data_IF_939698344314
#
_entry.id   IF_939698344314
#
_cell.length_a   1.000
_cell.length_b   1.000
_cell.length_c   1.000
_cell.angle_alpha   90.00
_cell.angle_beta   90.00
_cell.angle_gamma   90.00
#
_symmetry.space_group_name_H-M   'P 1'
#
loop_
_entity.id
_entity.type
_entity.pdbx_description
1 polymer ?
#
# COMPACT_ATOMS: atom_id res chain seq x y z
N UNK A 1 11.07 -26.92 -11.90
CA UNK A 1 10.36 -26.00 -11.67
C UNK A 1 8.69 -26.26 -11.88
N UNK A 2 7.70 -25.85 -10.46
CA UNK A 2 6.44 -25.91 -10.85
C UNK A 2 6.31 -25.44 -11.85
N UNK A 3 5.27 -25.16 -12.47
CA UNK A 3 4.62 -24.46 -13.96
C UNK A 3 3.78 -23.63 -12.51
N UNK A 4 3.23 -22.16 -13.04
CA UNK A 4 2.61 -21.46 -13.29
C UNK A 4 1.07 -21.85 -12.63
N UNK A 5 0.36 -22.93 -13.77
CA UNK A 5 -0.85 -23.30 -13.58
C UNK A 5 -0.75 -24.61 -12.86
N UNK A 6 0.17 -24.87 -12.53
CA UNK A 6 0.13 -26.12 -11.01
C UNK A 6 0.02 -25.44 -10.04
N UNK A 7 0.83 -24.31 -10.22
CA UNK A 7 0.80 -23.22 -8.53
C UNK A 7 -1.07 -22.83 -8.46
N UNK A 8 -1.55 -22.01 -9.36
CA UNK A 8 -2.80 -21.54 -9.55
C UNK A 8 -3.53 -22.98 -9.03
N UNK A 9 -3.84 -23.97 -9.93
CA UNK A 9 -4.62 -25.50 -9.10
C UNK A 9 -4.28 -25.95 -7.57
N UNK A 10 -3.18 -25.31 -7.18
CA UNK A 10 -3.07 -25.65 -5.96
C UNK A 10 -3.57 -24.69 -4.98
N UNK A 11 -3.19 -23.15 -4.98
CA UNK A 11 -3.74 -22.15 -4.67
C UNK A 11 -5.08 -22.59 -4.09
N UNK A 12 -5.93 -22.96 -5.59
CA UNK A 12 -7.44 -23.16 -5.44
C UNK A 12 -8.08 -23.98 -4.53
N UNK A 13 -7.01 -24.80 -4.74
CA UNK A 13 -7.58 -25.96 -3.95
C UNK A 13 -7.51 -25.58 -2.25
N UNK A 14 -6.06 -24.92 -2.11
CA UNK A 14 -6.04 -24.68 -0.64
C UNK A 14 -6.96 -23.31 -0.21
N UNK A 15 -8.03 -22.49 -0.67
CA UNK A 15 -8.42 -21.65 -0.63
C UNK A 15 -9.67 -22.57 -0.20
N UNK A 16 -10.46 -23.36 -0.66
CA UNK A 16 -11.36 -24.34 -0.29
C UNK A 16 -10.83 -25.04 1.39
N UNK A 17 -9.99 -24.96 1.71
CA UNK A 17 -9.14 -25.70 3.11
C UNK A 17 -9.49 -24.16 4.13
N UNK A 18 -8.79 -22.77 3.25
CA UNK A 18 -8.49 -21.77 4.09
C UNK A 18 -10.21 -21.01 4.34
N UNK A 19 -11.29 -21.06 3.68
CA UNK A 19 -12.48 -21.09 4.13
C UNK A 19 -13.19 -21.77 5.47
N UNK A 20 -12.56 -22.66 5.85
CA UNK A 20 -12.76 -23.49 7.23
C UNK A 20 -12.14 -23.68 7.82
N UNK A 21 -11.32 -22.78 8.11
CA UNK A 21 -10.34 -21.99 9.31
C UNK A 21 -10.81 -21.42 9.84
N UNK A 22 -11.02 -21.68 11.63
CA UNK A 22 -11.63 -20.32 12.13
C UNK A 22 -10.33 -19.32 12.92
N UNK A 23 -10.91 -18.42 13.87
CA UNK A 23 -10.03 -17.05 14.33
C UNK A 23 -9.19 -17.74 14.69
N UNK A 24 -9.52 -18.78 15.99
CA UNK A 24 -8.31 -18.92 17.14
C UNK A 24 -7.47 -19.85 16.15
N UNK A 25 -7.71 -21.07 15.16
CA UNK A 25 -6.51 -21.05 14.49
C UNK A 25 -5.52 -21.05 13.38
N UNK A 26 -6.24 -19.21 13.05
CA UNK A 26 -5.27 -18.06 12.23
C UNK A 26 -3.97 -17.78 12.93
N UNK A 27 -4.58 -17.44 14.24
CA UNK A 27 -3.76 -16.70 15.40
C UNK A 27 -2.71 -17.63 15.63
N UNK A 28 -3.02 -19.02 16.22
CA UNK A 28 -2.07 -19.48 16.41
C UNK A 28 -0.72 -20.22 15.34
N UNK A 29 -1.55 -20.00 13.93
CA UNK A 29 -0.37 -20.43 13.43
C UNK A 29 0.34 -19.31 12.71
N UNK A 30 -0.67 -17.64 12.57
CA UNK A 30 0.14 -16.74 12.70
C UNK A 30 1.51 -16.41 13.75
N UNK A 31 1.24 -16.94 15.11
CA UNK A 31 1.95 -16.83 16.32
C UNK A 31 2.87 -18.04 16.21
N UNK A 32 3.06 -18.68 15.76
CA UNK A 32 4.14 -20.08 15.44
C UNK A 32 4.72 -19.28 14.17
N UNK A 33 4.30 -18.38 13.24
CA UNK A 33 4.81 -18.25 12.08
C UNK A 33 6.16 -16.93 12.24
N UNK A 34 5.47 -15.87 13.87
CA UNK A 34 6.18 -14.81 13.83
C UNK A 34 7.46 -15.37 14.59
N UNK A 35 7.13 -16.72 15.30
CA UNK A 35 8.39 -17.05 16.23
C UNK A 35 9.56 -17.57 15.54
N UNK A 36 8.91 -18.57 14.32
CA UNK A 36 9.82 -19.33 13.35
C UNK A 36 10.15 -18.39 12.58
N UNK A 37 10.39 -17.06 12.33
CA UNK A 37 10.59 -16.31 11.53
C UNK A 37 12.06 -15.77 12.62
N UNK A 38 11.86 -16.01 13.70
CA UNK A 38 13.25 -14.89 15.00
C UNK A 38 14.00 -16.25 15.02
N UNK A 39 13.62 -17.56 15.03
CA UNK A 39 14.34 -19.00 15.19
C UNK A 39 15.39 -19.14 14.69
N UNK A 40 14.61 -19.01 13.08
CA UNK A 40 15.26 -19.68 11.60
C UNK A 40 15.85 -17.95 10.97
N UNK A 41 16.16 -17.05 11.72
CA UNK A 41 16.75 -15.82 10.98
C UNK A 41 18.06 -15.82 10.64
N UNK A 42 18.71 -17.08 11.01
CA UNK A 42 20.10 -17.32 10.40
C UNK A 42 19.84 -17.67 9.07
N UNK A 43 18.94 -18.79 8.64
CA UNK A 43 19.16 -19.39 7.47
C UNK A 43 18.50 -17.83 6.38
N UNK A 44 17.45 -17.03 6.87
CA UNK A 44 17.10 -16.34 5.98
C UNK A 44 18.29 -15.07 6.03
N UNK A 45 18.85 -15.07 6.52
CA UNK A 45 20.05 -13.89 6.75
C UNK A 45 21.54 -14.25 5.66
N UNK A 46 21.14 -15.47 5.60
CA UNK A 46 22.51 -16.35 4.58
C UNK A 46 21.81 -15.90 3.74
N UNK A 47 20.93 -16.57 3.01
CA UNK A 47 20.06 -16.15 1.64
C UNK A 47 20.19 -14.90 1.27
N UNK A 48 19.84 -13.76 2.29
CA UNK A 48 19.43 -12.83 2.10
C UNK A 48 21.05 -11.86 1.38
N UNK A 49 22.14 -12.95 1.79
CA UNK A 49 23.76 -12.05 2.16
C UNK A 49 23.62 -12.36 0.26
N UNK A 50 23.10 -13.69 0.02
CA UNK A 50 23.47 -14.10 -1.26
C UNK A 50 22.68 -13.07 -2.73
N UNK A 51 21.63 -12.77 -2.23
CA UNK A 51 20.61 -11.49 -3.01
C UNK A 51 21.43 -9.98 -3.34
N UNK A 52 21.78 -9.71 -1.62
CA UNK A 52 22.92 -8.53 -1.59
C UNK A 52 23.81 -8.59 -2.75
N UNK A 53 24.76 -9.79 -2.48
CA UNK A 53 26.29 -9.74 -3.72
C UNK A 53 26.02 -9.76 -4.26
N UNK A 54 24.80 -10.76 -5.00
CA UNK A 54 24.08 -10.65 -6.56
C UNK A 54 23.53 -9.15 -6.72
N UNK A 55 23.59 -8.10 -6.09
CA UNK A 55 22.95 -6.90 -6.65
C UNK A 55 23.75 -6.41 -6.51
N UNK A 56 24.74 -6.15 -6.07
CA UNK A 56 25.96 -5.47 -5.91
C UNK A 56 27.14 -5.40 -6.78
N UNK A 57 27.09 -7.05 -7.24
CA UNK A 57 27.67 -7.54 -8.84
C UNK A 57 27.21 -6.94 -9.65
N UNK A 58 25.91 -6.75 -10.29
CA UNK A 58 24.81 -6.40 -10.93
C UNK A 58 25.36 -4.44 -11.14
N UNK A 59 25.94 -3.50 -10.45
CA UNK A 59 26.00 -2.02 -9.71
C UNK A 59 24.68 -1.71 -9.32
N UNK A 60 23.77 -2.33 -8.83
CA UNK A 60 22.50 -1.66 -8.01
C UNK A 60 22.90 -0.26 -7.27
N UNK A 61 22.48 1.28 -7.69
CA UNK A 61 22.42 1.58 -6.37
C UNK A 61 22.31 1.75 -5.20
N UNK A 62 22.87 1.99 -4.39
CA UNK A 62 23.41 1.48 -2.73
C UNK A 62 21.25 2.11 -2.08
N UNK A 63 20.43 3.13 -2.62
CA UNK A 63 19.02 2.99 -2.38
C UNK A 63 18.53 1.66 -2.05
N UNK A 64 18.34 1.20 -3.80
CA UNK A 64 17.91 -0.06 -3.54
C UNK A 64 18.46 -1.54 -3.14
N UNK A 65 19.55 -1.55 -3.06
CA UNK A 65 20.69 -2.35 -2.22
C UNK A 65 20.28 -2.44 -0.54
N UNK A 66 19.83 -1.17 -0.31
CA UNK A 66 18.91 -1.31 1.12
C UNK A 66 17.80 -1.73 1.15
N UNK A 67 16.87 -1.62 0.35
CA UNK A 67 15.82 -1.87 0.50
C UNK A 67 15.52 -3.48 0.29
N UNK A 68 16.74 -4.01 -0.14
CA UNK A 68 17.01 -5.66 -0.12
C UNK A 68 17.57 -6.24 1.29
N UNK A 69 18.07 -4.84 2.21
CA UNK A 69 19.02 -5.64 3.31
C UNK A 69 17.78 -6.12 3.93
N UNK A 70 18.19 -7.46 4.74
CA UNK A 70 17.53 -8.10 5.98
C UNK A 70 18.43 -7.87 6.99
N UNK A 71 18.09 -7.29 8.45
CA UNK A 71 18.67 -7.35 9.30
C UNK A 71 17.74 -8.36 10.72
N UNK A 72 18.75 -8.77 11.76
CA UNK A 72 18.05 -9.21 13.01
C UNK A 72 16.65 -8.42 13.06
N UNK A 73 16.97 -6.93 13.22
CA UNK A 73 15.84 -6.28 13.76
C UNK A 73 14.76 -6.07 12.52
N UNK A 74 15.21 -6.43 11.28
CA UNK A 74 14.28 -6.11 10.24
C UNK A 74 13.63 -7.74 10.26
N UNK A 75 14.05 -8.48 10.63
CA UNK A 75 13.40 -9.50 10.57
C UNK A 75 12.54 -9.76 11.97
N UNK A 76 12.82 -8.94 12.78
CA UNK A 76 11.99 -9.09 14.31
C UNK A 76 10.97 -8.53 13.91
N UNK A 77 11.18 -6.89 13.04
CA UNK A 77 9.62 -5.93 12.32
C UNK A 77 8.67 -7.04 11.74
N UNK A 78 9.24 -7.83 10.76
CA UNK A 78 7.88 -8.88 10.48
C UNK A 78 8.06 -9.52 10.93
N UNK A 79 8.52 -10.30 12.31
CA UNK A 79 7.71 -11.08 13.01
C UNK A 79 6.42 -10.45 14.53
N UNK A 80 6.63 -9.17 14.19
CA UNK A 80 5.82 -8.31 15.12
C UNK A 80 4.48 -7.86 14.27
N UNK A 81 5.13 -7.39 13.00
CA UNK A 81 4.01 -7.52 12.31
C UNK A 81 2.93 -8.49 11.82
N UNK A 82 3.37 -10.13 12.04
CA UNK A 82 2.48 -10.62 12.24
C UNK A 82 1.71 -10.80 13.36
N UNK A 83 2.50 -10.57 14.51
CA UNK A 83 2.03 -10.30 15.88
C UNK A 83 0.78 -9.21 15.84
N UNK A 84 1.24 -8.12 15.21
CA UNK A 84 -0.08 -7.07 15.33
C UNK A 84 -1.29 -7.71 15.01
N UNK A 85 -1.48 -8.53 13.99
CA UNK A 85 -2.41 -9.13 12.97
C UNK A 85 -3.37 -9.87 13.98
N UNK A 86 -2.84 -10.51 14.80
CA UNK A 86 -3.09 -11.19 15.78
C UNK A 86 -4.53 -10.88 16.71
N UNK A 87 -3.90 -9.58 16.98
CA UNK A 87 -4.54 -8.40 18.05
C UNK A 87 -5.61 -8.10 17.12
N UNK A 88 -5.88 -7.87 15.35
CA UNK A 88 -7.20 -7.26 14.53
C UNK A 88 -8.33 -8.42 14.64
N UNK A 89 -9.52 -7.59 14.76
CA UNK A 89 -10.33 -8.61 14.72
C UNK A 89 -10.68 -9.19 13.21
N UNK A 90 -11.09 -10.22 13.29
CA UNK A 90 -11.37 -11.17 12.18
C UNK A 90 -12.72 -10.51 11.12
N UNK A 91 -12.46 -10.30 10.17
CA UNK A 91 -13.32 -9.58 9.42
C UNK A 91 -14.07 -10.40 8.26
N UNK A 92 -13.72 -11.94 8.72
CA UNK A 92 -14.52 -13.37 8.14
C UNK A 92 -15.79 -13.62 8.80
N UNK A 93 -16.66 -13.86 8.30
CA UNK A 93 -17.84 -13.94 8.75
C UNK A 93 -18.97 -12.64 9.53
N UNK A 94 -18.04 -11.38 9.18
CA UNK A 94 -19.29 -10.60 9.66
C UNK A 94 -20.23 -9.96 8.93
N UNK A 95 -21.03 -9.91 9.45
CA UNK A 95 -22.77 -9.43 9.18
C UNK A 95 -22.88 -8.16 8.90
N UNK A 96 -22.54 -7.58 7.51
CA UNK A 96 -22.82 -6.24 7.37
C UNK A 96 -24.14 -6.05 7.11
N UNK A 97 -24.89 -6.57 7.05
CA UNK A 97 -26.18 -6.53 6.90
C UNK A 97 -27.33 -7.32 7.46
N UNK A 98 -28.27 -7.17 7.70
CA UNK A 98 -29.64 -8.46 7.25
C UNK A 98 -30.75 -7.64 7.02
N UNK A 99 -32.39 -8.00 6.26
CA UNK A 99 -33.09 -7.59 6.01
C UNK A 99 -34.20 -8.95 6.34
N UNK A 100 -35.15 -8.73 6.64
CA UNK A 100 -36.27 -9.49 6.59
C UNK A 100 -37.25 -8.81 5.85
N UNK A 101 -37.74 -10.05 4.65
CA UNK A 101 -38.19 -9.83 3.74
C UNK A 101 -40.05 -9.74 4.04
N UNK A 102 -41.03 -9.14 3.26
CA UNK A 102 -42.66 -9.32 3.30
C UNK A 102 -42.92 -11.09 3.66
N UNK A 103 -41.97 -11.58 2.63
CA UNK A 103 -42.07 -13.10 2.38
C UNK A 103 -41.67 -13.98 3.81
N UNK A 104 -40.99 -13.59 4.69
CA UNK A 104 -39.93 -14.23 5.41
C UNK A 104 -38.58 -14.44 5.14
N UNK A 105 -38.27 -14.15 4.03
CA UNK A 105 -36.89 -14.64 3.88
C UNK A 105 -36.10 -13.59 4.32
N UNK A 106 -34.92 -14.34 5.31
CA UNK A 106 -33.95 -13.41 5.85
C UNK A 106 -33.02 -13.21 4.48
N UNK A 107 -32.45 -12.05 4.26
CA UNK A 107 -31.28 -11.68 3.52
C UNK A 107 -30.31 -11.46 4.42
N UNK A 108 -29.19 -11.93 4.58
CA UNK A 108 -27.73 -11.55 4.91
C UNK A 108 -26.91 -11.41 4.32
N UNK A 109 -25.95 -9.57 4.58
CA UNK A 109 -24.82 -9.99 3.62
C UNK A 109 -23.76 -10.37 4.62
N UNK A 110 -22.80 -10.93 4.06
CA UNK A 110 -22.00 -11.39 4.88
C UNK A 110 -20.48 -11.16 4.06
N UNK A 111 -19.54 -11.10 5.09
CA UNK A 111 -18.20 -10.75 4.47
C UNK A 111 -16.88 -11.86 4.28
N UNK A 112 -16.67 -12.45 3.27
CA UNK A 112 -15.87 -13.29 2.94
C UNK A 112 -14.51 -13.14 2.36
N UNK A 113 -13.49 -14.36 2.02
CA UNK A 113 -12.65 -14.03 1.69
C UNK A 113 -12.69 -13.91 0.11
N UNK A 114 -11.86 -13.20 -0.60
CA UNK A 114 -12.04 -13.00 -2.34
C UNK A 114 -11.53 -14.41 -2.95
N UNK A 115 -10.77 -14.93 -2.01
CA UNK A 115 -10.20 -16.38 -2.05
C UNK A 115 -8.57 -16.91 -2.51
N UNK A 116 -8.15 -16.71 -3.93
CA UNK A 116 -6.81 -16.93 -4.37
C UNK A 116 -5.76 -15.08 -4.54
N UNK A 117 -5.37 -14.68 -4.17
CA UNK A 117 -4.55 -13.46 -4.15
C UNK A 117 -3.38 -13.82 -5.03
N UNK A 118 -3.23 -13.13 -5.87
CA UNK A 118 -1.87 -12.86 -6.91
C UNK A 118 -1.00 -11.40 -6.35
N UNK A 119 0.19 -11.76 -5.67
CA UNK A 119 1.14 -10.64 -5.50
C UNK A 119 2.33 -10.45 -6.23
N UNK A 120 2.14 -9.48 -7.37
CA UNK A 120 3.64 -9.21 -7.82
C UNK A 120 4.77 -7.74 -7.11
N UNK A 121 5.59 -8.78 -6.46
CA UNK A 121 6.24 -7.40 -5.96
C UNK A 121 8.10 -7.44 -6.52
N UNK A 122 8.59 -6.11 -6.38
CA UNK A 122 9.70 -5.29 -6.30
C UNK A 122 10.75 -5.97 -5.24
N UNK A 123 11.89 -5.99 -5.84
CA UNK A 123 12.60 -5.96 -4.00
C UNK A 123 12.46 -5.48 -2.74
N UNK A 124 11.53 -6.20 -1.88
CA UNK A 124 11.34 -5.60 -0.80
C UNK A 124 11.36 -6.98 0.00
N UNK A 125 12.06 -7.98 0.44
CA UNK A 125 11.75 -9.38 0.76
C UNK A 125 10.93 -9.20 1.97
N UNK A 126 10.65 -8.31 2.82
CA UNK A 126 9.61 -8.39 3.97
C UNK A 126 8.31 -8.25 3.29
N UNK A 127 7.88 -7.55 2.40
CA UNK A 127 6.66 -8.18 1.50
C UNK A 127 6.20 -9.42 1.76
N UNK A 128 7.34 -10.50 1.03
CA UNK A 128 6.60 -11.83 1.71
C UNK A 128 5.73 -12.06 2.88
N UNK A 129 6.04 -11.85 3.96
CA UNK A 129 5.76 -12.11 5.28
C UNK A 129 4.52 -11.17 5.37
N UNK A 130 4.46 -10.17 5.24
CA UNK A 130 3.18 -8.91 5.56
C UNK A 130 2.59 -9.94 4.24
N UNK A 131 2.52 -9.63 3.14
CA UNK A 131 1.66 -10.35 2.27
C UNK A 131 0.81 -11.61 2.83
N UNK A 132 1.80 -12.39 3.43
CA UNK A 132 1.43 -13.83 3.36
C UNK A 132 0.37 -13.46 5.00
N UNK A 133 1.07 -12.73 6.01
CA UNK A 133 0.10 -12.38 7.59
C UNK A 133 -1.24 -11.82 6.97
N UNK A 134 -1.47 -10.76 6.31
CA UNK A 134 -2.54 -10.24 5.90
C UNK A 134 -3.22 -11.42 5.16
N UNK A 135 -3.42 -12.24 3.78
CA UNK A 135 -3.58 -13.20 3.24
C UNK A 135 -4.62 -14.10 4.30
N UNK A 136 -3.60 -14.92 4.95
CA UNK A 136 -3.37 -15.47 5.89
C UNK A 136 -4.57 -15.29 6.88
N UNK A 137 -5.06 -13.66 7.66
CA UNK A 137 -5.93 -13.67 8.63
C UNK A 137 -7.14 -13.48 8.08
N UNK A 138 -7.16 -13.17 6.40
CA UNK A 138 -8.27 -13.27 6.07
C UNK A 138 -9.08 -14.41 4.98
N UNK A 139 -8.55 -15.49 5.53
CA UNK A 139 -8.79 -16.96 4.92
C UNK A 139 -8.49 -16.88 3.30
N UNK A 140 -7.51 -15.67 2.79
CA UNK A 140 -7.05 -15.81 1.62
C UNK A 140 -6.05 -16.79 0.89
N UNK A 141 -5.84 -17.73 0.50
CA UNK A 141 -4.48 -18.01 -0.39
C UNK A 141 -3.85 -17.27 -1.75
N UNK A 142 -2.44 -16.94 -0.75
CA UNK A 142 -1.82 -16.13 -1.69
C UNK A 142 -0.99 -16.82 -2.87
N UNK A 143 -0.87 -16.58 -3.95
CA UNK A 143 0.86 -16.47 -4.73
C UNK A 143 1.26 -15.66 -5.25
N UNK A 144 2.96 -15.91 -4.44
CA UNK A 144 3.45 -14.42 -4.14
C UNK A 144 4.60 -14.88 -5.72
N UNK A 145 4.70 -13.46 -6.38
CA UNK A 145 5.96 -13.77 -7.16
C UNK A 145 7.00 -12.06 -6.97
N UNK A 146 7.69 -12.53 -6.60
CA UNK A 146 9.01 -11.73 -6.29
C UNK A 146 9.89 -11.22 -7.54
N UNK A 147 10.69 -10.18 -7.33
CA UNK A 147 11.82 -9.69 -8.33
C UNK A 147 13.19 -10.83 -8.53
N UNK A 148 13.83 -11.17 -9.28
CA UNK A 148 14.97 -11.52 -9.52
C UNK A 148 16.23 -11.21 -8.46
N UNK A 149 16.08 -10.16 -7.73
CA UNK A 149 17.21 -9.35 -6.69
C UNK A 149 16.87 -9.80 -5.65
N UNK A 150 15.36 -10.68 -5.07
CA UNK A 150 15.60 -10.96 -3.84
C UNK A 150 15.03 -12.40 -3.79
N UNK A 151 15.05 -13.19 -4.73
CA UNK A 151 14.69 -14.38 -4.97
C UNK A 151 14.92 -15.57 -4.12
N UNK A 152 16.15 -15.30 -3.26
CA UNK A 152 16.71 -16.53 -2.39
C UNK A 152 16.26 -16.04 -0.93
N UNK A 153 16.03 -14.57 -0.48
CA UNK A 153 15.04 -14.17 0.34
C UNK A 153 14.02 -15.06 0.13
N UNK A 154 13.25 -14.57 -0.57
CA UNK A 154 12.23 -14.92 -0.76
C UNK A 154 11.57 -16.20 -0.47
N UNK A 155 12.14 -16.84 -0.97
CA UNK A 155 12.40 -18.68 -0.81
C UNK A 155 12.58 -18.92 1.02
N UNK A 156 13.67 -18.47 0.79
CA UNK A 156 13.85 -18.72 2.78
C UNK A 156 12.68 -18.15 3.86
N UNK A 157 12.17 -17.12 3.42
CA UNK A 157 11.10 -16.78 3.98
C UNK A 157 10.22 -17.75 3.97
N UNK A 158 9.68 -17.83 2.47
CA UNK A 158 8.60 -18.62 2.36
C UNK A 158 8.28 -20.03 2.72
N UNK A 159 9.97 -20.97 2.81
CA UNK A 159 10.09 -22.44 3.70
C UNK A 159 9.51 -22.03 5.27
N UNK A 160 10.29 -20.84 5.54
CA UNK A 160 9.53 -21.09 7.23
C UNK A 160 8.24 -20.51 7.55
N UNK A 161 7.71 -20.31 6.77
CA UNK A 161 6.19 -19.60 7.11
C UNK A 161 5.61 -20.91 6.53
N UNK A 162 6.13 -21.62 5.80
CA UNK A 162 5.30 -23.11 5.17
C UNK A 162 5.43 -23.87 6.44
N UNK A 163 6.90 -23.76 6.75
CA UNK A 163 6.90 -24.88 8.32
C UNK A 163 5.45 -24.76 9.33
N UNK A 164 5.47 -23.36 9.42
CA UNK A 164 5.01 -23.07 10.29
C UNK A 164 3.23 -23.15 10.33
N UNK A 165 2.53 -22.93 9.18
CA UNK A 165 1.60 -23.23 8.64
C UNK A 165 1.47 -24.51 8.64
N UNK A 166 2.11 -25.58 8.26
CA UNK A 166 2.24 -26.82 8.78
C UNK A 166 1.84 -27.48 10.32
N UNK A 167 2.69 -27.23 10.65
CA UNK A 167 2.99 -27.03 11.93
C UNK A 167 1.73 -26.62 13.18
N UNK A 168 0.93 -25.85 12.82
CA UNK A 168 -0.24 -25.09 12.56
C UNK A 168 -1.34 -26.22 12.49
N UNK A 169 -1.15 -27.39 11.47
CA UNK A 169 -2.24 -27.99 11.35
C UNK A 169 -3.02 -27.44 10.09
N UNK A 170 -2.70 -25.99 9.31
CA UNK A 170 -2.90 -25.41 8.39
C UNK A 170 -2.54 -26.21 6.93
N UNK A 171 -3.11 -25.76 5.65
CA UNK A 171 -3.06 -26.26 4.23
C UNK A 171 -1.39 -25.30 4.26
N UNK A 172 -0.34 -26.23 3.82
CA UNK A 172 1.13 -25.36 3.71
C UNK A 172 0.66 -24.33 2.19
N UNK A 173 -0.05 -24.88 1.59
CA UNK A 173 -0.32 -24.25 0.01
C UNK A 173 -1.63 -23.15 0.03
N UNK A 174 -1.68 -22.90 1.33
CA UNK A 174 -2.25 -21.40 1.53
C UNK A 174 -1.11 -20.37 1.23
N UNK A 175 0.43 -20.80 1.06
CA UNK A 175 1.32 -19.51 0.50
C UNK A 175 2.00 -20.17 0.07
N UNK A 176 2.00 -19.67 -1.63
CA UNK A 176 2.78 -20.12 -2.60
C UNK A 176 4.02 -19.05 -3.50
N UNK A 177 5.11 -19.61 -3.47
CA UNK A 177 6.17 -18.94 -4.48
C UNK A 177 6.44 -18.92 -5.60
N UNK A 178 6.40 -18.35 -6.71
CA UNK A 178 6.81 -18.34 -7.89
C UNK A 178 8.53 -18.30 -7.96
N UNK A 179 9.03 -19.51 -8.05
CA UNK A 179 10.52 -19.34 -8.15
C UNK A 179 10.96 -19.00 -9.52
N UNK A 180 10.41 -19.03 -10.65
CA UNK A 180 10.84 -18.93 -11.77
C UNK A 180 10.46 -17.11 -11.77
N UNK A 181 11.47 -16.72 -12.14
CA UNK A 181 11.55 -14.99 -11.65
C UNK A 181 11.67 -14.00 -13.34
N UNK A 182 11.50 -15.20 -14.00
CA UNK A 182 11.03 -15.01 -15.76
C UNK A 182 9.87 -13.62 -16.02
N UNK A 183 10.40 -12.76 -17.09
CA UNK A 183 9.42 -12.19 -17.06
C UNK A 183 7.69 -12.64 -17.94
N UNK A 184 8.33 -13.66 -18.46
CA UNK A 184 7.06 -14.77 -18.97
C UNK A 184 5.91 -15.16 -18.25
N UNK A 185 6.57 -15.74 -17.60
CA UNK A 185 6.27 -15.97 -16.05
C UNK A 185 5.08 -15.10 -15.17
N UNK A 186 5.71 -13.70 -15.17
CA UNK A 186 5.02 -12.79 -14.61
C UNK A 186 3.52 -12.56 -15.56
N UNK A 187 4.28 -12.47 -16.85
CA UNK A 187 2.56 -12.50 -17.97
C UNK A 187 1.63 -13.47 -17.75
N UNK A 188 2.31 -14.77 -17.68
CA UNK A 188 1.26 -16.09 -17.47
C UNK A 188 0.59 -15.91 -16.39
N UNK A 189 1.14 -15.30 -15.02
CA UNK A 189 0.80 -15.37 -13.93
C UNK A 189 -0.77 -14.01 -14.03
N UNK A 190 -0.73 -12.95 -15.12
CA UNK A 190 -1.39 -11.70 -15.11
C UNK A 190 -2.62 -12.11 -16.36
N UNK A 191 -2.37 -13.05 -16.51
CA UNK A 191 -3.49 -13.97 -17.04
C UNK A 191 -4.57 -15.43 -16.84
N UNK A 192 -3.85 -15.68 -15.50
CA UNK A 192 -4.14 -16.99 -14.68
C UNK A 192 -5.67 -17.10 -14.14
N UNK A 193 -6.18 -16.18 -14.53
CA UNK A 193 -7.84 -15.84 -13.81
C UNK A 193 -8.72 -17.18 -14.29
N UNK A 194 -8.40 -17.93 -14.55
CA UNK A 194 -9.41 -19.13 -14.09
C UNK A 194 -9.13 -19.81 -12.62
N UNK A 195 -7.37 -19.35 -11.66
CA UNK A 195 -6.90 -19.41 -10.72
C UNK A 195 -7.34 -18.27 -10.00
N UNK A 196 -6.73 -17.11 -10.01
CA UNK A 196 -6.38 -16.04 -9.38
C UNK A 196 -7.63 -15.04 -9.48
N UNK A 197 -8.31 -14.82 -8.38
CA UNK A 197 -9.27 -14.17 -8.39
C UNK A 197 -8.99 -12.72 -8.26
N UNK A 198 -7.53 -11.84 -7.86
CA UNK A 198 -7.22 -10.78 -8.03
C UNK A 198 -5.48 -10.54 -7.78
N UNK A 199 -4.93 -9.81 -8.41
CA UNK A 199 -3.65 -9.21 -8.65
C UNK A 199 -3.17 -7.65 -7.86
N UNK A 200 -2.60 -7.92 -7.40
CA UNK A 200 -1.81 -6.86 -6.63
C UNK A 200 -0.66 -6.57 -6.73
N UNK A 201 -0.33 -5.38 -7.67
CA UNK A 201 1.10 -4.86 -7.80
C UNK A 201 1.93 -4.48 -6.57
N UNK A 202 2.95 -4.89 -6.40
CA UNK A 202 3.72 -3.95 -5.30
C UNK A 202 5.31 -3.68 -5.98
N UNK A 203 5.30 -2.04 -6.15
CA UNK A 203 6.91 -2.12 -6.79
C UNK A 203 6.55 -0.58 -7.81
N UNK A 204 7.30 -0.36 -8.41
CA UNK A 204 7.38 1.31 -8.96
C UNK A 204 6.24 1.33 -10.13
N UNK A 205 6.28 2.75 -10.25
CA UNK A 205 4.91 2.94 -11.65
C UNK A 205 5.10 1.76 -12.67
N UNK A 206 5.81 1.86 -13.43
CA UNK A 206 6.25 0.35 -14.30
C UNK A 206 5.63 -0.44 -14.08
N UNK A 207 6.18 -1.30 -13.35
CA UNK A 207 5.67 -2.49 -12.59
C UNK A 207 3.86 -2.19 -12.39
N UNK A 208 3.85 -1.26 -11.99
CA UNK A 208 2.16 -0.84 -11.47
C UNK A 208 1.27 -1.12 -13.26
N UNK A 209 2.11 -0.42 -13.58
CA UNK A 209 1.18 0.15 -15.40
C UNK A 209 1.49 -1.35 -16.41
N UNK A 210 2.60 -1.77 -15.84
CA UNK A 210 2.33 -2.94 -16.65
C UNK A 210 1.45 -4.64 -16.53
N UNK A 211 1.00 -4.52 -15.07
CA UNK A 211 0.11 -5.64 -14.22
C UNK A 211 -0.93 -5.12 -14.73
N UNK A 212 -1.98 -3.64 -14.43
CA UNK A 212 -2.58 -2.91 -14.87
C UNK A 212 -3.30 -3.19 -16.60
N UNK A 213 -2.25 -2.56 -17.75
CA UNK A 213 -2.33 -2.49 -18.98
C UNK A 213 -2.41 -4.48 -19.42
N UNK A 214 -1.73 -5.33 -18.60
CA UNK A 214 -1.63 -6.81 -19.38
C UNK A 214 -2.37 -7.50 -18.83
N UNK A 215 -2.99 -7.27 -17.43
CA UNK A 215 -3.91 -8.51 -16.74
C UNK A 215 -5.29 -9.05 -17.56
N UNK A 216 -5.28 -10.08 -17.18
CA UNK A 216 -6.81 -10.80 -17.31
C UNK A 216 -7.51 -10.56 -16.08
N UNK A 217 -6.94 -10.88 -14.89
CA UNK A 217 -7.09 -10.78 -13.57
C UNK A 217 -7.42 -10.11 -13.41
N UNK A 218 -8.64 -9.55 -12.25
CA UNK A 218 -8.91 -7.94 -11.60
C UNK A 218 -7.35 -7.81 -10.73
N UNK A 219 -7.51 -6.25 -11.07
CA UNK A 219 -6.08 -5.97 -10.24
C UNK A 219 -6.44 -4.72 -9.46
N UNK A 220 -6.07 -4.79 -7.72
CA UNK A 220 -6.05 -3.86 -7.04
C UNK A 220 -4.79 -3.13 -7.49
N UNK A 221 -4.75 -1.78 -7.67
CA UNK A 221 -3.49 -1.31 -8.17
C UNK A 221 -3.02 -0.26 -6.93
N UNK A 222 -1.89 -0.24 -6.14
CA UNK A 222 -1.42 0.67 -5.30
C UNK A 222 -0.62 1.77 -5.96
N UNK A 223 -0.97 2.54 -5.41
CA UNK A 223 -0.37 3.87 -6.38
C UNK A 223 0.67 4.45 -5.85
N UNK A 224 1.09 5.10 -7.06
CA UNK A 224 2.33 6.08 -6.73
C UNK A 224 1.45 7.17 -6.06
N UNK A 225 2.57 8.19 -5.63
CA UNK A 225 1.97 9.40 -4.76
C UNK A 225 2.68 10.47 -5.17
N UNK A 226 1.91 11.43 -5.82
CA UNK A 226 2.27 12.71 -5.65
C UNK A 226 1.23 13.33 -5.23
N UNK A 227 1.93 13.85 -3.68
CA UNK A 227 0.54 14.14 -2.74
C UNK A 227 1.04 15.81 -2.74
N UNK A 228 0.25 16.51 -2.29
CA UNK A 228 0.30 17.79 -1.76
C UNK A 228 -0.19 18.85 -0.85
N UNK A 229 0.51 19.61 -0.20
CA UNK A 229 0.00 20.56 0.84
C UNK A 229 -0.13 21.71 0.25
N UNK A 230 -1.40 22.30 0.49
CA UNK A 230 -2.12 23.18 0.04
C UNK A 230 -2.04 24.30 1.78
N UNK A 231 -1.14 25.40 1.17
CA UNK A 231 -1.45 26.67 2.30
C UNK A 231 -2.08 28.09 1.98
N UNK A 232 -3.75 27.86 2.72
CA UNK A 232 -4.45 28.42 2.71
C UNK A 232 -3.98 29.77 3.35
N UNK A 233 -4.69 31.09 2.30
CA UNK A 233 -4.38 32.17 2.74
C UNK A 233 -4.78 32.84 4.45
N UNK A 234 -5.71 32.38 5.08
CA UNK A 234 -6.14 31.91 6.53
C UNK A 234 -4.85 31.09 7.20
N UNK A 235 -4.21 30.23 7.07
CA UNK A 235 -3.21 29.24 7.75
C UNK A 235 -2.40 29.68 8.58
N UNK A 236 -2.45 29.24 9.55
CA UNK A 236 -1.36 29.19 10.79
C UNK A 236 0.33 29.04 10.29
N UNK A 237 0.69 29.58 10.15
CA UNK A 237 2.59 29.48 8.94
C UNK A 237 3.31 28.61 9.89
N UNK A 238 3.41 29.06 11.61
CA UNK A 238 4.52 27.86 11.90
C UNK A 238 3.41 26.64 12.17
N UNK A 239 2.57 26.11 11.67
CA UNK A 239 1.82 24.84 11.09
C UNK A 239 1.70 24.77 10.25
N UNK A 240 1.95 24.88 9.17
CA UNK A 240 2.14 24.96 8.02
C UNK A 240 3.43 24.75 7.76
N UNK A 241 4.66 25.16 7.99
CA UNK A 241 6.18 25.08 8.65
C UNK A 241 6.61 23.43 8.67
N UNK A 242 5.65 23.23 10.27
CA UNK A 242 5.67 22.03 10.89
C UNK A 242 5.14 20.70 9.83
N UNK A 243 4.15 20.65 9.45
CA UNK A 243 3.35 20.00 8.43
C UNK A 243 4.28 19.60 7.31
N UNK A 244 4.32 20.72 6.75
CA UNK A 244 5.10 21.02 5.11
C UNK A 244 6.55 19.70 5.21
N UNK A 245 7.12 20.20 6.49
CA UNK A 245 8.30 19.48 6.70
C UNK A 245 8.57 18.18 7.09
N UNK A 246 7.30 17.95 7.87
CA UNK A 246 7.14 16.38 8.43
C UNK A 246 6.16 15.46 7.25
N UNK A 247 5.60 16.41 6.07
CA UNK A 247 5.33 15.41 5.36
C UNK A 247 6.25 15.52 3.92
N UNK A 248 7.59 16.42 3.98
CA UNK A 248 8.22 15.83 2.78
C UNK A 248 9.55 14.98 3.64
N UNK A 249 10.20 15.66 4.88
CA UNK A 249 11.63 15.19 5.09
C UNK A 249 11.53 14.06 5.81
N UNK A 250 10.28 13.51 6.84
CA UNK A 250 10.46 12.33 8.05
C UNK A 250 10.90 10.80 6.79
N UNK A 251 10.39 10.58 5.26
CA UNK A 251 11.22 9.97 5.11
C UNK A 251 10.47 9.88 3.39
N UNK A 252 11.24 10.03 2.72
CA UNK A 252 11.14 10.78 0.92
C UNK A 252 10.68 9.60 0.08
N UNK A 253 11.09 8.31 0.52
CA UNK A 253 10.87 7.48 -1.05
C UNK A 253 9.47 6.37 -0.65
N UNK A 254 8.56 7.37 -0.18
CA UNK A 254 7.41 6.59 0.53
C UNK A 254 6.14 7.85 -0.29
N UNK A 255 5.19 6.70 -0.51
CA UNK A 255 3.75 7.32 -1.60
C UNK A 255 3.26 8.36 -0.93
N UNK A 256 2.91 8.37 -0.03
CA UNK A 256 2.13 9.87 0.79
C UNK A 256 3.34 10.81 1.24
N UNK A 257 4.72 11.35 1.11
CA UNK A 257 5.45 12.39 1.22
C UNK A 257 4.97 13.04 0.31
N UNK A 258 5.17 14.50 0.84
CA UNK A 258 4.67 15.38 -0.04
C UNK A 258 5.58 15.94 -1.32
N UNK A 259 5.49 15.66 -1.93
CA UNK A 259 5.71 16.27 -3.70
C UNK A 259 5.79 17.74 -3.99
N UNK A 260 4.58 18.26 -3.77
CA UNK A 260 4.05 19.68 -4.14
C UNK A 260 3.97 20.15 -3.55
N UNK A 261 3.72 21.36 -2.81
CA UNK A 261 3.78 22.89 -2.43
C UNK A 261 2.84 23.42 -3.09
N UNK A 262 1.67 24.18 -2.93
CA UNK A 262 0.41 25.04 -3.08
C UNK A 262 0.70 25.96 -2.16
N UNK A 263 0.41 27.62 -2.61
CA UNK A 263 0.21 27.97 -1.77
C UNK A 263 0.02 29.84 -2.13
N UNK A 264 -1.18 29.80 -0.93
CA UNK A 264 -2.04 31.23 -1.83
C UNK A 264 -1.51 32.26 -1.92
N UNK A 265 -1.00 33.23 -2.94
CA UNK A 265 -0.35 34.64 -2.71
C UNK A 265 -0.97 35.27 -2.00
N UNK A 266 -1.51 35.48 -1.54
CA UNK A 266 -1.49 36.24 -0.64
C UNK A 266 -1.13 35.96 1.00
N UNK A 267 -0.18 35.10 1.18
CA UNK A 267 0.70 34.63 2.24
C UNK A 267 1.66 34.12 1.37
N UNK A 268 2.18 34.67 0.09
CA UNK A 268 3.79 33.72 -0.22
C UNK A 268 4.91 34.51 0.43
N UNK A 269 4.40 35.70 1.33
CA UNK A 269 5.30 36.08 2.14
C UNK A 269 5.74 35.30 3.31
N UNK A 270 5.26 34.04 3.42
CA UNK A 270 5.52 32.57 4.46
C UNK A 270 6.26 31.76 3.64
N UNK A 271 6.70 32.02 2.70
CA UNK A 271 7.35 31.02 1.88
C UNK A 271 8.90 31.07 2.11
N UNK A 272 9.55 32.07 2.40
CA UNK A 272 11.32 31.96 2.75
C UNK A 272 11.30 31.32 3.81
N UNK A 273 10.49 31.31 4.94
CA UNK A 273 9.71 30.71 6.18
C UNK A 273 10.59 28.65 5.92
N UNK A 274 9.20 28.21 4.87
CA UNK A 274 9.00 27.35 4.48
C UNK A 274 10.30 26.66 4.09
N UNK A 275 11.23 27.76 3.02
CA UNK A 275 12.31 27.38 2.17
C UNK A 275 13.18 27.21 2.97
N UNK A 276 13.56 28.09 3.72
CA UNK A 276 14.50 28.38 4.64
C UNK A 276 14.97 26.61 5.39
N UNK A 277 13.43 26.24 6.31
CA UNK A 277 13.23 25.27 7.04
C UNK A 277 13.43 23.98 6.01
N UNK A 278 13.12 23.69 4.97
CA UNK A 278 13.16 22.42 4.04
C UNK A 278 15.44 22.98 3.47
N UNK A 279 15.35 23.89 3.68
CA UNK A 279 17.15 24.39 3.25
C UNK A 279 17.98 23.25 3.91
N UNK A 280 17.50 23.60 5.22
CA UNK A 280 18.14 23.15 6.60
C UNK A 280 18.20 21.82 6.56
N UNK A 281 17.22 20.77 5.87
CA UNK A 281 16.81 19.42 5.32
C UNK A 281 17.83 18.79 3.83
N UNK A 282 18.00 20.05 3.16
CA UNK A 282 19.00 19.68 2.03
C UNK A 282 17.86 19.30 0.66
N UNK A 283 16.52 20.01 1.23
CA UNK A 283 15.42 19.21 0.14
C UNK A 283 15.59 21.05 -1.10
N UNK A 284 15.55 20.74 -2.01
CA UNK A 284 15.60 21.12 -3.53
C UNK A 284 14.18 21.27 -3.44
N UNK A 285 13.88 22.94 -3.82
CA UNK A 285 12.68 23.10 -4.31
C UNK A 285 12.44 23.62 -5.94
N UNK A 286 11.31 23.57 -6.19
CA UNK A 286 11.60 23.82 -8.14
C UNK A 286 10.15 25.16 -7.59
N UNK A 287 10.29 26.32 -8.10
CA UNK A 287 9.19 26.91 -7.96
C UNK A 287 8.33 27.59 -9.22
N UNK A 288 7.33 28.32 -9.12
CA UNK A 288 6.76 28.95 -10.27
C UNK A 288 7.68 30.48 -10.72
N UNK A 289 7.19 31.35 -11.29
CA UNK A 289 7.55 32.79 -11.34
C UNK A 289 7.05 33.52 -10.22
N UNK A 290 6.32 33.88 -9.67
CA UNK A 290 5.67 34.48 -8.08
C UNK A 290 6.73 33.79 -6.75
N UNK A 291 7.04 32.61 -7.11
CA UNK A 291 7.85 31.69 -5.82
C UNK A 291 8.99 31.88 -6.23
N UNK A 292 9.81 32.38 -7.15
CA UNK A 292 11.31 32.53 -7.74
C UNK A 292 11.03 34.53 -7.62
N UNK A 293 9.74 35.30 -7.41
CA UNK A 293 10.12 36.17 -7.38
C UNK A 293 10.57 36.85 -5.34
N UNK A 294 9.88 35.95 -4.86
CA UNK A 294 9.89 35.87 -3.21
C UNK A 294 11.29 34.93 -2.48
N UNK A 295 11.71 33.85 -3.53
CA UNK A 295 12.89 33.07 -3.10
C UNK A 295 13.08 32.44 -4.34
N UNK A 296 14.35 33.72 -5.00
CA UNK A 296 15.21 33.66 -5.98
C UNK A 296 16.14 32.64 -6.48
N UNK A 297 16.72 31.96 -4.86
CA UNK A 297 17.62 30.66 -5.16
C UNK A 297 16.31 29.42 -5.34
N UNK A 298 15.64 29.24 -5.70
CA UNK A 298 15.18 27.98 -6.08
C UNK A 298 14.98 27.83 -7.48
N UNK A 299 14.79 26.54 -8.03
CA UNK A 299 15.11 26.38 -9.09
C UNK A 299 13.54 26.70 -10.13
N UNK A 300 13.76 27.11 -11.28
CA UNK A 300 12.43 27.12 -12.05
C UNK A 300 11.65 25.81 -12.37
N UNK A 301 10.64 25.73 -12.16
CA UNK A 301 9.54 24.39 -12.39
C UNK A 301 9.45 24.69 -13.27
N UNK A 302 9.32 23.24 -14.40
CA UNK A 302 8.39 23.18 -15.55
C UNK A 302 7.18 22.59 -15.45
N UNK A 303 6.77 22.05 -16.60
CA UNK A 303 5.25 21.70 -16.31
C UNK A 303 5.17 20.10 -15.91
N UNK A 304 6.32 19.41 -16.30
CA UNK A 304 6.35 17.75 -15.72
C UNK A 304 6.92 17.97 -13.63
N UNK A 305 7.20 19.08 -13.72
CA UNK A 305 7.60 18.97 -11.78
C UNK A 305 6.17 18.98 -11.51
N UNK A 306 4.92 19.07 -11.75
CA UNK A 306 3.55 19.62 -11.20
C UNK A 306 2.90 17.85 -10.82
N UNK A 307 3.56 16.78 -11.85
CA UNK A 307 2.80 15.86 -11.79
C UNK A 307 4.25 14.44 -11.33
N UNK A 308 4.74 14.89 -10.57
CA UNK A 308 6.16 14.29 -10.73
C UNK A 308 6.23 13.86 -8.82
N UNK A 309 6.48 12.33 -9.02
CA UNK A 309 6.69 11.37 -7.57
C UNK A 309 8.68 11.66 -7.43
N UNK A 310 9.31 12.61 -7.18
CA UNK A 310 10.49 12.89 -6.94
C UNK A 310 11.03 11.39 -6.00
N UNK A 311 10.35 11.32 -5.11
CA UNK A 311 10.39 9.82 -3.93
C UNK A 311 12.28 10.80 -3.47
N UNK A 312 12.66 11.80 -3.13
CA UNK A 312 13.61 12.12 -3.06
C UNK A 312 13.82 13.18 -2.30
N UNK A 313 14.52 14.19 -1.81
CA UNK A 313 14.66 15.74 -1.03
C UNK A 313 14.12 16.27 -2.52
N UNK A 314 13.14 16.55 -2.69
CA UNK A 314 13.21 17.73 -4.15
C UNK A 314 11.14 18.05 -3.97
N UNK A 315 10.64 18.96 -4.17
CA UNK A 315 9.49 19.24 -4.44
C UNK A 315 9.55 20.45 -4.78
N UNK A 316 8.35 20.61 -5.42
CA UNK A 316 7.81 21.61 -6.44
C UNK A 316 6.66 22.67 -5.79
N UNK A 317 6.87 23.91 -6.41
CA UNK A 317 6.10 24.98 -5.61
C UNK A 317 5.35 25.72 -6.70
N UNK A 318 4.37 25.89 -6.19
CA UNK A 318 2.86 26.36 -7.11
C UNK A 318 1.96 27.46 -6.16
N UNK A 319 2.11 28.91 -6.91
CA UNK A 319 1.19 29.62 -6.16
C UNK A 319 0.17 30.13 -7.19
N UNK A 320 -1.44 30.16 -5.95
CA UNK A 320 -2.72 30.10 -6.41
C UNK A 320 -3.34 31.31 -5.87
N UNK A 321 -4.12 31.78 -6.48
CA UNK A 321 -4.76 33.09 -5.96
C UNK A 321 -6.59 32.51 -5.53
N UNK A 322 -6.72 30.84 -5.20
CA UNK A 322 -7.40 31.19 -4.52
C UNK A 322 -7.95 29.11 -3.78
N UNK A 323 -8.68 29.05 -3.23
CA UNK A 323 -8.84 28.23 -2.93
C UNK A 323 -9.20 26.48 -4.18
N UNK A 324 -10.06 27.24 -5.45
CA UNK A 324 -10.39 26.68 -6.31
C UNK A 324 -9.59 26.22 -7.01
N UNK A 325 -8.32 27.48 -7.55
CA UNK A 325 -7.28 27.14 -8.06
C UNK A 325 -6.20 26.37 -7.47
N UNK A 326 -6.29 26.31 -6.06
CA UNK A 326 -5.50 25.21 -5.40
C UNK A 326 -6.11 23.83 -5.62
N UNK A 327 -7.59 23.17 -5.90
CA UNK A 327 -8.60 22.65 -6.20
C UNK A 327 -7.99 21.76 -7.27
N UNK A 328 -8.32 23.14 -8.77
CA UNK A 328 -8.23 22.35 -9.70
C UNK A 328 -6.78 22.13 -10.10
N UNK A 329 -5.94 23.00 -9.78
CA UNK A 329 -4.30 22.34 -9.72
C UNK A 329 -4.01 21.17 -9.02
N UNK A 330 -4.40 20.63 -7.68
CA UNK A 330 -4.18 19.12 -7.28
C UNK A 330 -5.11 18.08 -8.22
N UNK A 331 -6.29 18.23 -8.63
CA UNK A 331 -7.47 17.47 -9.19
C UNK A 331 -5.94 16.96 -10.27
N UNK A 332 -5.62 18.32 -11.18
CA UNK A 332 -4.97 17.77 -12.95
C UNK A 332 -3.90 17.21 -12.33
N UNK A 333 -3.18 17.33 -11.45
CA UNK A 333 -1.69 16.69 -11.01
C UNK A 333 -1.62 16.05 -10.26
N UNK A 334 -2.52 15.73 -9.28
CA UNK A 334 -2.37 14.49 -7.86
C UNK A 334 -2.27 12.94 -8.72
N UNK A 335 -1.97 12.24 -8.11
CA UNK A 335 -2.14 10.82 -8.47
C UNK A 335 -3.28 10.13 -7.53
N UNK A 336 -4.17 10.63 -7.20
CA UNK A 336 -5.55 10.13 -6.11
C UNK A 336 -5.02 9.68 -4.65
N UNK A 337 -3.90 10.09 -4.16
CA UNK A 337 -3.70 9.63 -2.76
C UNK A 337 -3.79 10.59 -1.50
N UNK A 338 -3.11 11.18 -1.38
CA UNK A 338 -2.72 12.46 0.02
C UNK A 338 -2.87 13.27 -0.34
N UNK A 339 -4.03 14.44 -0.29
CA UNK A 339 -3.91 15.50 -0.31
C UNK A 339 -3.71 16.15 1.16
N UNK A 340 -3.52 17.58 1.61
CA UNK A 340 -3.63 18.30 2.79
C UNK A 340 -3.96 19.52 2.53
N UNK A 341 -5.22 20.42 3.28
CA UNK A 341 -5.53 22.19 3.53
C UNK A 341 -4.26 22.29 4.75
N UNK A 342 -3.79 23.32 5.27
CA UNK A 342 -3.42 24.36 5.70
C UNK A 342 -4.17 25.52 6.03
N UNK A 343 -5.42 25.42 6.90
CA UNK A 343 -6.25 26.65 6.61
C UNK A 343 -6.92 26.66 8.45
N UNK A 344 -7.21 28.03 8.73
CA UNK A 344 -7.94 28.38 9.39
C UNK A 344 -10.09 29.06 9.07
N UNK A 345 -9.93 29.11 8.19
CA UNK A 345 -11.52 29.19 7.24
C UNK A 345 -11.93 27.98 7.35
N UNK A 346 -13.29 27.40 7.98
CA UNK A 346 -13.89 26.48 7.70
C UNK A 346 -14.73 26.39 6.40
N UNK A 347 -14.80 27.32 5.59
CA UNK A 347 -15.61 27.44 4.40
C UNK A 347 -14.77 26.40 3.61
N UNK A 348 -13.26 26.93 3.43
CA UNK A 348 -12.00 26.38 2.54
C UNK A 348 -12.08 25.03 3.17
N UNK A 349 -11.90 24.97 3.97
CA UNK A 349 -11.06 23.55 4.96
C UNK A 349 -12.42 22.60 3.87
N UNK A 350 -13.79 22.82 4.03
CA UNK A 350 -14.59 22.37 3.78
C UNK A 350 -15.35 21.77 2.50
N UNK A 351 -14.98 22.96 1.86
CA UNK A 351 -14.78 22.65 0.20
C UNK A 351 -13.25 22.14 -0.29
N UNK A 352 -12.36 22.40 0.23
CA UNK A 352 -11.44 21.78 0.29
C UNK A 352 -11.41 19.78 0.27
N UNK A 353 -12.06 19.54 1.01
CA UNK A 353 -12.70 17.79 1.91
C UNK A 353 -13.57 17.46 0.87
N UNK A 354 -14.49 18.28 0.20
CA UNK A 354 -15.37 17.78 -0.40
C UNK A 354 -15.09 17.69 -1.99
N UNK A 355 -14.19 18.48 -2.38
CA UNK A 355 -13.79 18.85 -3.83
C UNK A 355 -12.32 18.04 -4.51
N UNK A 356 -11.88 18.02 -3.49
CA UNK A 356 -10.77 16.89 -4.08
C UNK A 356 -10.63 15.69 -3.95
N UNK A 357 -9.98 15.24 -5.08
CA UNK A 357 -10.73 13.98 -5.40
C UNK A 357 -9.24 12.91 -5.15
N UNK A 358 -9.10 12.35 -4.09
CA UNK A 358 -7.89 11.72 -3.36
C UNK A 358 -8.60 10.47 -2.40
N UNK A 359 -7.79 9.29 -2.07
CA UNK A 359 -8.01 8.59 -1.23
C UNK A 359 -7.90 9.39 0.13
N UNK A 360 -7.09 10.23 0.47
CA UNK A 360 -6.84 10.43 2.20
C UNK A 360 -7.22 11.93 1.78
N UNK A 361 -7.83 12.63 2.56
CA UNK A 361 -7.99 14.54 2.24
C UNK A 361 -7.88 15.22 3.91
N UNK A 362 -7.13 15.79 3.83
CA UNK A 362 -6.82 16.47 5.01
C UNK A 362 -6.77 17.82 5.73
N UNK A 363 -7.41 18.06 6.55
CA UNK A 363 -7.32 19.83 7.05
C UNK A 363 -6.22 19.72 8.32
N UNK A 364 -5.47 20.85 8.38
CA UNK A 364 -4.13 20.72 9.55
C UNK A 364 -3.71 19.45 10.07
N UNK A 365 -2.92 18.68 9.17
CA UNK A 365 -2.42 17.63 9.07
C UNK A 365 -1.40 16.68 7.89
N UNK A 366 -0.25 16.50 8.39
CA UNK A 366 0.50 15.89 7.63
C UNK A 366 0.31 14.43 6.68
N UNK A 367 0.55 14.83 5.48
CA UNK A 367 -0.27 13.28 4.72
C UNK A 367 0.56 12.14 5.05
N UNK A 368 1.57 12.62 5.72
CA UNK A 368 2.50 11.26 5.90
C UNK A 368 1.19 9.80 6.83
N UNK A 369 0.72 10.91 7.70
CA UNK A 369 -0.68 9.91 8.63
C UNK A 369 -1.52 8.91 7.43
N UNK A 370 -1.61 8.84 5.76
CA UNK A 370 -2.17 7.55 5.14
C UNK A 370 -1.26 6.59 5.08
N UNK A 371 -1.60 5.72 6.54
CA UNK A 371 -0.32 4.41 6.86
C UNK A 371 -1.64 3.54 7.08
N UNK A 372 -1.84 1.89 7.03
CA UNK A 372 -2.24 1.52 7.98
C UNK A 372 -2.77 1.28 9.59
N UNK A 373 -0.92 1.68 9.92
CA UNK A 373 -1.08 2.02 11.36
C UNK A 373 -1.58 2.83 12.13
N UNK A 374 -1.08 4.05 11.87
CA UNK A 374 -1.81 5.31 11.88
C UNK A 374 -3.33 5.31 12.10
N UNK A 375 -4.38 4.83 10.99
CA UNK A 375 -5.33 4.85 10.27
C UNK A 375 -6.00 3.74 11.45
N UNK A 376 -5.10 2.66 12.30
CA UNK A 376 -5.31 1.95 13.36
C UNK A 376 -5.68 0.26 12.38
N UNK A 377 -5.77 0.36 11.32
CA UNK A 377 -5.87 -0.81 10.44
C UNK A 377 -4.90 -1.93 10.80
N UNK A 378 -3.66 -1.79 11.19
CA UNK A 378 -2.38 -2.86 11.41
C UNK A 378 -2.10 -2.63 10.33
N UNK A 379 -1.32 -3.92 9.98
CA UNK A 379 -0.31 -4.14 8.42
C UNK A 379 -1.27 -3.82 7.44
N UNK A 380 -0.50 -3.75 6.10
CA UNK A 380 -1.39 -2.74 4.77
C UNK A 380 -0.56 -3.93 3.83
N UNK A 381 -1.29 -3.62 2.95
CA UNK A 381 -0.51 -4.58 1.91
C UNK A 381 -0.29 -3.30 0.82
N UNK A 382 -0.62 -2.24 1.14
CA UNK A 382 -0.24 -0.71 0.23
C UNK A 382 -1.39 0.12 0.54
N UNK A 383 -1.43 1.03 -0.26
CA UNK A 383 -2.20 2.60 -0.52
C UNK A 383 -3.10 2.02 -1.66
N UNK A 384 -4.08 1.90 -1.90
CA UNK A 384 -4.82 2.13 -3.47
C UNK A 384 -5.59 3.19 -3.39
N UNK A 385 -5.23 3.85 -4.96
CA UNK A 385 -5.34 5.49 -5.26
C UNK A 385 -6.52 5.47 -6.37
N UNK A 386 -7.42 3.63 -6.54
CA UNK A 386 -8.18 3.22 -7.23
C UNK A 386 -9.68 3.85 -7.25
N UNK A 387 -10.97 3.30 -7.32
CA UNK A 387 -12.22 3.57 -6.94
C UNK A 387 -12.92 2.74 -6.76
N UNK A 388 -12.54 1.60 -7.63
CA UNK A 388 -13.51 0.52 -7.40
C UNK A 388 -12.47 -0.53 -6.90
N UNK A 389 -13.54 -1.11 -5.87
CA UNK A 389 -13.57 -2.08 -4.19
C UNK A 389 -12.74 -1.10 -3.40
N UNK A 390 -10.89 -0.92 -3.09
CA UNK A 390 -10.30 -0.74 -2.18
C UNK A 390 -9.82 0.90 -2.70
N UNK A 391 -9.72 1.80 -1.74
CA UNK A 391 -9.35 2.96 -2.04
C UNK A 391 -8.88 3.69 -0.69
N UNK A 392 -7.61 4.02 -0.30
CA UNK A 392 -6.96 4.06 0.39
C UNK A 392 -6.06 2.99 0.97
N UNK A 393 -5.83 2.96 2.37
CA UNK A 393 -4.77 1.75 2.73
C UNK A 393 -5.67 0.39 2.70
N UNK A 394 -4.79 -0.72 2.41
CA UNK A 394 -5.67 -1.75 2.17
C UNK A 394 -5.11 -2.48 3.53
N UNK A 395 -5.95 -2.96 4.25
CA UNK A 395 -5.71 -3.55 5.69
C UNK A 395 -6.49 -5.37 5.28
N UNK A 396 -7.38 -5.32 6.51
CA UNK A 396 -7.58 -6.77 6.51
C UNK A 396 -8.95 -6.54 5.80
N UNK A 397 -9.89 -5.50 5.59
CA UNK A 397 -11.11 -5.64 5.48
C UNK A 397 -11.21 -5.24 3.53
N UNK A 398 -9.85 -4.87 3.16
CA UNK A 398 -9.92 -4.35 1.77
C UNK A 398 -9.57 -5.73 0.41
N UNK A 399 -8.98 -6.80 1.68
CA UNK A 399 -8.78 -8.27 1.27
C UNK A 399 -10.15 -9.22 1.65
N UNK A 400 -11.36 -8.62 1.51
CA UNK A 400 -12.23 -9.66 1.74
C UNK A 400 -13.42 -9.13 0.86
N UNK A 401 -14.33 -9.98 0.15
CA UNK A 401 -15.53 -9.85 -0.51
C UNK A 401 -17.10 -9.88 -0.04
N UNK A 402 -17.68 -10.10 -0.46
CA UNK A 402 -18.90 -10.48 0.50
C UNK A 402 -20.01 -11.53 -0.61
N UNK A 403 -20.33 -12.05 0.27
CA UNK A 403 -22.08 -12.44 -0.53
C UNK A 403 -22.79 -12.99 0.36
N UNK A 404 -24.13 -12.87 -0.42
CA UNK A 404 -25.63 -13.34 0.24
C UNK A 404 -25.84 -14.34 0.79
N UNK A 405 -26.30 -14.70 2.38
CA UNK A 405 -26.95 -15.68 3.05
C UNK A 405 -28.04 -15.73 3.25
N UNK A 406 -28.80 -16.72 2.56
CA UNK A 406 -30.09 -16.49 2.55
C UNK A 406 -30.93 -17.22 3.38
N UNK A 407 -31.65 -17.33 4.07
CA UNK A 407 -32.43 -18.34 5.21
C UNK A 407 -34.09 -18.00 4.57
N UNK A 408 -34.99 -19.48 4.15
CA UNK A 408 -35.56 -19.38 3.80
C UNK A 408 -36.58 -20.43 4.39
N UNK A 409 -37.74 -20.73 4.52
CA UNK A 409 -38.62 -21.54 4.97
C UNK A 409 -39.63 -22.11 3.72
N UNK A 410 -39.59 -22.41 2.49
CA UNK A 410 -40.33 -23.03 1.44
C UNK A 410 -40.67 -21.98 0.59
N UNK A 411 -40.58 -20.69 0.95
CA UNK A 411 -40.74 -19.34 -0.06
C UNK A 411 -40.30 -20.02 -1.39
N UNK A 412 -41.49 -19.25 -2.60
CA UNK A 412 -40.97 -19.52 -3.94
C UNK A 412 -41.67 -18.30 -4.48
N UNK A 413 -40.64 -18.01 -5.83
CA UNK A 413 -40.89 -17.15 -6.84
C UNK A 413 -41.93 -17.37 -7.64
N UNK A 414 -43.30 -16.41 -7.08
CA UNK A 414 -44.66 -16.44 -8.41
C UNK A 414 -43.92 -15.85 -9.50
#
# INVERSE_FOLDING_TARGET
MTTIEELGRRAKQASRHMNRMGTTQKNQILALAAQALVDEQEEILKANAMDIEAARKKNMPEPMVDRLVLSESRIAGMAEGLTQLIALEDPIGEIISSTVRPNGLEICKKRVPIGVIGIIYESRPNVTADAFGLCFKTNNTVILKGGSDAIHSNMAITKVLRKAIAAGGGCEDALLLVEDTSRETAKAMMRLNQYIDVLIPRGGAGLIRTVVENSTVPVIETGTGNCHVYVDASADIDMAVKIILNAKTQRTGVCNACESLVIHKDIIEALPAIAKARREKHCELRGDEAALEVVPDMKKATEEDWGTEYLDLIASVRTVASVDEAIEHINRYNTGHSEAIVTKDYANARKFLDEVDAAAVYVNASTRFTDGFEFGFGAEIGISTQKLHARGPMGLKELTTTKYVIYGDGQIRE
#
